data_IF_934316916678
#
_entry.id   IF_934316916678
#
_cell.length_a   1.000
_cell.length_b   1.000
_cell.length_c   1.000
_cell.angle_alpha   90.00
_cell.angle_beta   90.00
_cell.angle_gamma   90.00
#
_symmetry.space_group_name_H-M   'P 1'
#
loop_
_entity.id
_entity.type
_entity.pdbx_description
1 polymer ?
#
# COMPACT_ATOMS: atom_id res chain seq x y z
N UNK A 1 -19.96 -0.42 21.66
CA UNK A 1 -21.05 -0.88 20.98
C UNK A 1 -20.50 -2.57 20.66
N UNK A 2 -20.95 -3.07 21.96
CA UNK A 2 -21.08 -4.71 21.93
C UNK A 2 -22.16 -5.37 20.87
N UNK A 3 -22.52 -5.22 19.15
CA UNK A 3 -22.96 -6.21 18.92
C UNK A 3 -21.99 -7.10 17.88
N UNK A 4 -22.54 -8.29 17.98
CA UNK A 4 -21.76 -9.45 17.23
C UNK A 4 -21.64 -9.10 15.76
N UNK A 5 -20.67 -9.19 14.99
CA UNK A 5 -20.09 -8.91 14.06
C UNK A 5 -20.69 -9.89 13.10
N UNK A 6 -21.65 -10.33 13.01
CA UNK A 6 -22.66 -11.44 11.87
C UNK A 6 -22.59 -11.07 10.37
N UNK A 7 -22.83 -11.96 9.49
CA UNK A 7 -22.83 -12.02 8.24
C UNK A 7 -23.61 -10.93 7.66
N UNK A 8 -24.17 -10.42 8.52
CA UNK A 8 -25.38 -9.39 7.37
C UNK A 8 -24.77 -7.58 7.88
N UNK A 9 -23.67 -7.88 9.11
CA UNK A 9 -22.47 -6.32 9.15
C UNK A 9 -21.44 -6.19 8.12
N UNK A 10 -21.13 -7.54 7.55
CA UNK A 10 -19.73 -8.08 7.11
C UNK A 10 -20.55 -7.42 5.87
N UNK A 11 -21.36 -8.43 4.87
CA UNK A 11 -22.23 -7.74 3.45
C UNK A 11 -22.29 -6.92 3.28
N UNK A 12 -22.94 -5.84 4.32
CA UNK A 12 -23.30 -4.12 4.90
C UNK A 12 -21.78 -3.32 4.46
N UNK A 13 -20.48 -3.93 5.42
CA UNK A 13 -19.76 -3.42 5.08
C UNK A 13 -18.73 -3.44 3.80
N UNK A 14 -18.80 -4.81 3.19
CA UNK A 14 -17.90 -5.19 1.65
C UNK A 14 -18.83 -3.94 0.33
N UNK A 15 -20.34 -4.59 0.79
CA UNK A 15 -20.97 -3.20 -0.12
C UNK A 15 -21.04 -2.01 -0.31
N UNK A 16 -20.47 -1.60 1.30
CA UNK A 16 -20.00 0.04 1.18
C UNK A 16 -18.82 0.39 0.22
N UNK A 17 -17.84 -0.39 1.10
CA UNK A 17 -16.51 -0.47 0.11
C UNK A 17 -16.52 -0.62 -1.63
N UNK A 18 -17.25 -1.30 -1.94
CA UNK A 18 -17.33 -1.85 -3.45
C UNK A 18 -18.07 -0.37 -3.83
N UNK A 19 -18.99 -0.01 -3.17
CA UNK A 19 -19.54 1.17 -3.80
C UNK A 19 -19.00 2.90 -3.59
N UNK A 20 -18.04 2.85 -2.17
CA UNK A 20 -16.83 3.87 -2.38
C UNK A 20 -16.27 3.65 -3.70
N UNK A 21 -15.13 2.34 -4.16
CA UNK A 21 -14.53 2.09 -4.98
C UNK A 21 -14.90 2.26 -6.54
N UNK A 22 -16.74 1.68 -6.58
CA UNK A 22 -17.17 2.19 -7.87
C UNK A 22 -17.17 3.79 -8.53
N UNK A 23 -17.54 4.84 -6.63
CA UNK A 23 -17.81 6.06 -6.78
C UNK A 23 -16.36 6.42 -7.10
N UNK A 24 -15.26 6.14 -6.91
CA UNK A 24 -13.97 6.76 -6.69
C UNK A 24 -13.68 6.62 -8.49
N UNK A 25 -13.78 5.59 -9.49
CA UNK A 25 -13.64 5.17 -10.38
C UNK A 25 -14.97 5.84 -11.67
N UNK A 26 -15.88 6.44 -11.04
CA UNK A 26 -17.20 6.40 -11.96
C UNK A 26 -17.12 7.95 -12.44
N UNK A 27 -16.97 8.16 -13.83
CA UNK A 27 -17.16 9.23 -14.67
C UNK A 27 -17.78 10.63 -14.04
N UNK A 28 -17.36 11.77 -13.83
CA UNK A 28 -17.88 12.95 -13.09
C UNK A 28 -19.30 12.70 -13.92
N UNK A 29 -20.37 13.42 -14.10
CA UNK A 29 -21.70 13.76 -14.42
C UNK A 29 -21.26 14.95 -15.41
N UNK A 30 -20.85 14.85 -16.32
CA UNK A 30 -21.01 16.53 -17.00
C UNK A 30 -21.83 17.11 -17.72
N UNK A 31 -22.39 17.66 -17.02
CA UNK A 31 -23.43 18.96 -17.40
C UNK A 31 -22.78 19.78 -17.96
N UNK A 32 -23.21 19.10 -19.23
CA UNK A 32 -22.50 20.20 -20.83
C UNK A 32 -22.92 21.41 -20.57
N UNK A 33 -22.13 22.01 -20.52
CA UNK A 33 -22.33 24.10 -20.58
C UNK A 33 -22.88 24.48 -21.81
N UNK A 34 -22.95 23.30 -22.86
CA UNK A 34 -23.73 23.48 -23.68
C UNK A 34 -25.40 24.41 -23.72
N UNK A 35 -25.68 24.30 -22.19
CA UNK A 35 -27.25 24.99 -22.23
C UNK A 35 -26.83 26.04 -21.79
N UNK A 36 -25.74 26.46 -21.23
CA UNK A 36 -25.64 27.72 -20.57
C UNK A 36 -24.90 28.95 -21.29
N UNK A 37 -24.41 28.84 -22.40
CA UNK A 37 -24.04 30.42 -23.32
C UNK A 37 -24.06 29.50 -24.81
N UNK A 38 -25.09 30.62 -25.00
CA UNK A 38 -25.30 30.71 -26.31
C UNK A 38 -24.21 31.11 -27.09
N UNK A 39 -23.72 31.10 -28.24
CA UNK A 39 -23.13 31.33 -29.06
C UNK A 39 -21.34 31.89 -28.69
N UNK A 40 -21.17 31.56 -29.28
CA UNK A 40 -19.48 31.60 -30.52
C UNK A 40 -18.44 30.74 -30.44
N UNK A 41 -18.82 30.51 -32.17
CA UNK A 41 -17.58 29.67 -32.77
C UNK A 41 -16.24 30.54 -32.77
N UNK A 42 -15.64 30.18 -31.78
CA UNK A 42 -14.12 30.42 -31.58
C UNK A 42 -13.33 29.08 -32.38
N UNK A 43 -13.21 29.64 -34.15
CA UNK A 43 -11.58 29.02 -34.63
C UNK A 43 -10.08 29.20 -34.15
N UNK A 44 -9.29 27.95 -33.82
CA UNK A 44 -7.88 27.83 -33.45
C UNK A 44 -7.56 26.85 -34.23
N UNK A 45 -6.23 27.59 -34.64
CA UNK A 45 -5.89 26.90 -35.76
C UNK A 45 -4.73 26.33 -34.80
N UNK A 46 -4.36 24.92 -35.16
CA UNK A 46 -2.89 24.54 -34.29
C UNK A 46 -1.80 23.82 -35.45
N UNK A 47 -0.55 24.67 -35.55
CA UNK A 47 0.54 24.53 -35.72
C UNK A 47 0.90 23.01 -35.88
N UNK A 48 1.82 22.58 -36.78
CA UNK A 48 2.48 21.27 -36.77
C UNK A 48 3.77 21.44 -35.56
N UNK A 49 3.95 20.66 -35.07
CA UNK A 49 5.64 20.48 -34.30
C UNK A 49 6.60 20.73 -35.04
N UNK A 50 8.04 20.72 -35.07
CA UNK A 50 9.15 20.93 -34.96
C UNK A 50 9.85 19.19 -34.75
N UNK A 51 10.53 18.99 -35.53
CA UNK A 51 11.62 17.63 -35.42
C UNK A 51 12.58 17.77 -34.39
N UNK A 52 12.29 16.70 -33.13
CA UNK A 52 13.43 16.82 -32.22
C UNK A 52 14.47 15.54 -32.54
N UNK A 53 15.96 16.00 -32.78
CA UNK A 53 16.93 15.17 -32.64
C UNK A 53 17.75 15.34 -31.16
N UNK A 54 17.98 14.03 -30.94
CA UNK A 54 18.86 14.05 -29.36
C UNK A 54 17.92 12.94 -28.68
N UNK A 55 18.47 11.63 -29.35
CA UNK A 55 18.43 10.15 -28.36
C UNK A 55 19.05 10.23 -26.86
N UNK A 56 18.56 10.61 -25.64
CA UNK A 56 19.01 9.95 -24.18
C UNK A 56 17.86 9.06 -24.23
N UNK A 57 18.56 7.94 -23.58
CA UNK A 57 17.93 6.37 -23.27
C UNK A 57 16.63 7.01 -22.43
N UNK A 58 15.39 7.04 -22.69
CA UNK A 58 14.33 7.02 -22.30
C UNK A 58 14.21 6.07 -21.68
N UNK A 59 14.56 6.22 -19.84
CA UNK A 59 14.18 5.53 -18.89
C UNK A 59 12.27 5.50 -19.37
N UNK A 60 11.89 4.96 -19.93
CA UNK A 60 10.17 4.52 -19.55
C UNK A 60 9.76 4.24 -18.75
N UNK A 61 8.49 4.71 -18.33
CA UNK A 61 7.79 4.97 -16.81
C UNK A 61 7.57 3.22 -16.41
N UNK A 62 8.78 3.39 -15.31
CA UNK A 62 8.79 1.29 -15.11
C UNK A 62 7.52 1.53 -14.22
N UNK A 63 6.76 0.49 -15.26
CA UNK A 63 5.45 -0.02 -14.52
C UNK A 63 5.72 -1.00 -12.81
N UNK A 64 5.27 -0.50 -11.83
CA UNK A 64 5.34 -0.58 -10.40
C UNK A 64 5.17 -2.29 -10.39
N UNK A 65 5.87 -3.24 -10.03
CA UNK A 65 5.52 -4.61 -9.53
C UNK A 65 4.65 -4.86 -8.78
N UNK A 66 4.61 -3.68 -7.90
CA UNK A 66 3.11 -3.82 -6.62
C UNK A 66 1.70 -4.01 -7.38
N UNK A 67 1.29 -4.21 -8.54
CA UNK A 67 0.67 -4.30 -9.27
C UNK A 67 0.76 -5.18 -9.93
N UNK A 68 1.73 -6.13 -10.43
CA UNK A 68 1.65 -7.62 -11.20
C UNK A 68 0.55 -9.06 -10.88
N UNK A 69 -0.23 -8.62 -10.02
CA UNK A 69 -1.08 -9.71 -9.81
C UNK A 69 -2.61 -9.76 -10.83
N UNK A 70 -2.05 -8.74 -11.58
CA UNK A 70 -3.18 -8.59 -12.35
C UNK A 70 -3.21 -8.23 -13.88
N UNK A 71 -3.13 -8.75 -15.17
CA UNK A 71 -3.29 -8.80 -16.07
C UNK A 71 -4.50 -7.90 -16.34
N UNK A 72 -4.38 -6.55 -15.81
CA UNK A 72 -5.56 -5.81 -16.14
C UNK A 72 -4.93 -4.57 -17.30
N UNK A 73 -5.58 -4.39 -18.25
CA UNK A 73 -5.49 -2.63 -18.63
C UNK A 73 -5.39 -1.81 -17.52
N UNK A 74 -4.56 -1.02 -17.84
CA UNK A 74 -4.64 0.03 -17.45
C UNK A 74 -5.95 0.36 -16.37
N UNK A 75 -5.79 0.06 -14.98
CA UNK A 75 -6.76 0.06 -14.01
C UNK A 75 -6.86 1.70 -14.14
N UNK A 76 -8.41 2.20 -14.56
CA UNK A 76 -9.13 3.51 -14.56
C UNK A 76 -8.06 4.21 -13.15
N UNK A 77 -7.32 5.49 -12.95
CA UNK A 77 -6.70 6.27 -12.75
C UNK A 77 -8.17 6.61 -11.10
N UNK A 78 -8.14 6.67 -9.96
CA UNK A 78 -9.62 7.56 -9.37
C UNK A 78 -9.67 8.66 -9.88
N UNK A 79 -10.68 9.37 -9.64
CA UNK A 79 -11.22 10.67 -10.21
C UNK A 79 -10.80 11.54 -8.92
N UNK A 80 -9.86 12.65 -8.90
CA UNK A 80 -9.31 13.26 -7.87
C UNK A 80 -10.71 14.36 -7.61
N UNK A 81 -11.55 14.40 -8.33
CA UNK A 81 -12.82 15.25 -7.83
C UNK A 81 -13.73 13.92 -6.88
N UNK A 82 -13.61 13.30 -7.03
CA UNK A 82 -14.41 12.09 -6.33
C UNK A 82 -13.76 12.05 -4.79
N UNK A 83 -12.42 12.05 -4.78
CA UNK A 83 -11.28 11.40 -3.65
C UNK A 83 -11.53 12.87 -2.68
N UNK A 84 -11.87 14.16 -3.48
CA UNK A 84 -11.96 15.80 -2.79
C UNK A 84 -13.27 15.53 -1.77
N UNK A 85 -14.41 14.94 -2.65
CA UNK A 85 -15.67 15.02 -2.33
C UNK A 85 -15.38 14.02 -1.12
N UNK A 86 -15.01 12.94 -1.17
CA UNK A 86 -14.71 12.03 -0.12
C UNK A 86 -14.05 12.65 1.33
N UNK A 87 -13.07 13.48 0.84
CA UNK A 87 -12.20 14.54 2.16
C UNK A 87 -12.90 15.03 2.55
N UNK A 88 -13.98 15.56 1.92
CA UNK A 88 -14.63 17.67 2.09
C UNK A 88 -16.36 16.12 2.88
N UNK A 89 -16.78 15.55 3.24
CA UNK A 89 -17.75 14.25 3.51
C UNK A 89 -16.66 13.95 4.76
N UNK A 90 -15.78 13.84 5.45
CA UNK A 90 -14.82 13.69 6.47
C UNK A 90 -15.16 12.01 5.97
N UNK A 91 -15.24 11.22 5.36
CA UNK A 91 -14.81 9.75 5.22
C UNK A 91 -13.85 9.19 5.32
N UNK A 92 -12.75 9.60 5.07
CA UNK A 92 -11.60 9.57 5.36
C UNK A 92 -11.24 8.87 6.77
N UNK A 93 -12.25 9.92 7.77
CA UNK A 93 -11.62 9.53 9.44
C UNK A 93 -12.47 7.97 9.29
N UNK A 94 -13.53 7.89 8.77
CA UNK A 94 -14.20 6.63 8.57
C UNK A 94 -13.17 5.45 8.53
N UNK A 95 -12.76 5.39 7.15
CA UNK A 95 -11.22 4.69 6.72
C UNK A 95 -10.36 4.66 7.53
N UNK A 96 -9.90 5.89 8.01
CA UNK A 96 -8.83 5.54 9.01
C UNK A 96 -9.04 5.11 10.48
N UNK A 97 -10.36 5.08 11.07
CA UNK A 97 -10.52 4.32 12.34
C UNK A 97 -11.07 2.57 11.96
N UNK A 98 -11.25 2.04 10.60
CA UNK A 98 -10.82 0.77 10.73
C UNK A 98 -9.54 0.37 10.88
N UNK A 99 -8.09 1.50 10.99
CA UNK A 99 -7.18 1.02 11.39
C UNK A 99 -7.15 0.21 12.86
N UNK A 100 -7.99 0.56 13.83
CA UNK A 100 -8.54 0.03 15.00
C UNK A 100 -9.26 -1.21 15.03
N UNK A 101 -9.31 -1.37 13.58
CA UNK A 101 -10.01 -3.27 13.91
C UNK A 101 -8.96 -4.06 14.44
N UNK A 102 -9.12 -4.87 15.52
CA UNK A 102 -8.55 -6.06 15.79
C UNK A 102 -9.29 -7.59 15.32
N UNK A 103 -8.76 -7.90 14.43
CA UNK A 103 -9.23 -8.96 13.68
C UNK A 103 -9.03 -10.22 14.56
N UNK A 104 -8.26 -10.14 15.50
CA UNK A 104 -8.36 -11.54 16.59
C UNK A 104 -8.93 -11.49 17.47
N UNK A 105 -10.21 -10.35 17.53
CA UNK A 105 -10.70 -10.25 18.85
C UNK A 105 -11.30 -10.85 19.31
N UNK A 106 -11.81 -11.88 18.64
CA UNK A 106 -13.05 -13.46 18.81
C UNK A 106 -11.95 -14.52 19.85
N UNK A 107 -10.47 -14.23 19.69
CA UNK A 107 -9.34 -14.57 20.82
C UNK A 107 -9.68 -14.42 22.09
N UNK A 108 -9.87 -13.16 22.28
CA UNK A 108 -10.02 -12.09 23.65
C UNK A 108 -10.60 -11.90 24.15
N UNK A 109 -11.02 -12.89 24.52
CA UNK A 109 -11.85 -13.22 26.12
C UNK A 109 -13.66 -13.76 25.54
N UNK A 110 -13.62 -13.91 24.05
CA UNK A 110 -15.34 -14.17 23.68
C UNK A 110 -15.86 -15.91 24.21
N UNK A 111 -16.82 -16.24 24.23
CA UNK A 111 -17.42 -17.73 24.73
C UNK A 111 -17.69 -18.38 23.50
N UNK A 112 -17.69 -17.51 22.11
CA UNK A 112 -17.39 -18.39 20.74
C UNK A 112 -16.90 -19.67 20.48
N UNK A 113 -17.19 -20.90 19.83
CA UNK A 113 -16.71 -22.06 19.51
C UNK A 113 -15.37 -21.32 18.66
N UNK A 114 -14.24 -22.64 18.90
CA UNK A 114 -12.92 -22.94 17.90
C UNK A 114 -13.44 -22.06 16.76
N UNK A 115 -14.55 -23.17 15.99
CA UNK A 115 -14.93 -22.73 14.63
C UNK A 115 -15.02 -21.24 14.17
N UNK A 116 -16.31 -20.78 14.92
CA UNK A 116 -16.57 -19.43 15.49
C UNK A 116 -15.57 -18.07 15.12
N UNK A 117 -14.56 -18.63 16.21
CA UNK A 117 -13.21 -17.73 16.23
C UNK A 117 -12.68 -17.57 14.74
N UNK A 118 -11.99 -18.67 14.45
CA UNK A 118 -11.62 -18.93 13.22
C UNK A 118 -12.11 -18.11 11.98
N UNK A 119 -14.22 -18.47 11.63
CA UNK A 119 -14.57 -17.64 11.32
C UNK A 119 -14.23 -16.14 10.95
N UNK A 120 -14.86 -15.75 12.29
CA UNK A 120 -14.92 -14.62 12.90
C UNK A 120 -13.54 -13.42 12.28
N UNK A 121 -12.80 -14.47 12.42
CA UNK A 121 -11.32 -13.59 12.04
C UNK A 121 -10.95 -13.53 10.60
N UNK A 122 -11.52 -14.92 9.87
CA UNK A 122 -11.25 -14.33 8.25
C UNK A 122 -12.01 -13.40 8.19
N UNK A 123 -13.59 -12.98 8.32
CA UNK A 123 -14.91 -12.51 7.94
C UNK A 123 -13.68 -10.85 7.99
N UNK A 124 -13.15 -10.80 9.31
CA UNK A 124 -12.82 -9.42 9.83
C UNK A 124 -10.88 -9.01 9.16
N UNK A 125 -10.43 -10.07 8.63
CA UNK A 125 -9.42 -9.78 7.81
C UNK A 125 -9.91 -9.10 6.13
N UNK A 126 -10.90 -10.14 6.12
CA UNK A 126 -11.20 -9.69 4.15
C UNK A 126 -12.10 -8.17 4.62
N UNK A 127 -12.80 -7.95 5.32
CA UNK A 127 -13.57 -6.42 6.24
C UNK A 127 -12.03 -5.47 5.66
N UNK A 128 -10.78 -5.81 6.60
CA UNK A 128 -9.98 -4.66 6.48
C UNK A 128 -9.24 -4.79 5.50
N UNK A 129 -8.81 -5.62 4.53
CA UNK A 129 -8.11 -5.60 3.57
C UNK A 129 -8.93 -5.22 2.26
N UNK A 130 -10.49 -4.98 2.27
CA UNK A 130 -11.11 -4.08 1.16
C UNK A 130 -11.53 -2.60 1.65
N UNK A 131 -11.03 -2.80 2.93
CA UNK A 131 -10.47 -1.00 3.72
C UNK A 131 -9.50 -0.17 3.30
N UNK A 132 -8.25 -1.26 3.55
CA UNK A 132 -7.10 -0.93 2.83
C UNK A 132 -6.93 -0.84 1.81
N UNK A 133 -7.73 -1.55 0.40
CA UNK A 133 -7.84 -0.93 -1.09
C UNK A 133 -8.94 0.56 -1.57
N UNK A 134 -10.01 0.48 -0.16
CA UNK A 134 -10.17 2.08 -0.43
C UNK A 134 -9.72 3.23 0.16
N UNK A 135 -8.50 2.77 1.24
CA UNK A 135 -7.49 3.59 1.98
C UNK A 135 -6.38 4.03 0.38
N UNK A 136 -6.27 2.87 0.13
CA UNK A 136 -5.11 3.10 -1.51
C UNK A 136 -5.44 3.86 -2.25
N UNK A 137 -6.93 3.71 -2.91
CA UNK A 137 -7.55 4.38 -3.96
C UNK A 137 -7.52 5.96 -3.79
N UNK A 138 -8.16 6.08 -2.31
CA UNK A 138 -8.12 7.22 -1.60
C UNK A 138 -7.23 8.35 -2.28
N UNK A 139 -5.69 7.67 -1.71
CA UNK A 139 -4.55 8.37 -1.75
C UNK A 139 -3.88 8.45 -2.59
N UNK A 140 -4.03 7.69 -4.10
CA UNK A 140 -3.28 7.45 -5.41
C UNK A 140 -3.49 8.61 -5.84
N UNK A 141 -2.07 9.40 -6.50
CA UNK A 141 -1.80 10.70 -7.14
C UNK A 141 -2.62 11.71 -6.07
N UNK A 142 -2.87 12.21 -4.61
CA UNK A 142 -3.88 12.59 -4.05
C UNK A 142 -2.79 13.32 -3.22
N UNK A 143 -1.99 14.52 -3.42
CA UNK A 143 -0.48 14.34 -2.07
C UNK A 143 -1.60 15.26 -0.85
N UNK A 144 -2.64 15.80 -1.29
CA UNK A 144 -3.70 16.27 0.31
C UNK A 144 -4.06 15.14 0.90
N UNK A 145 -4.57 13.93 -0.15
CA UNK A 145 -4.90 12.46 0.63
C UNK A 145 -3.85 12.32 1.33
N UNK A 146 -2.81 11.89 0.80
CA UNK A 146 -1.60 10.95 0.97
C UNK A 146 -1.09 11.25 2.05
N UNK A 147 -0.83 12.90 2.68
CA UNK A 147 -0.17 13.76 3.57
C UNK A 147 -1.11 12.75 4.99
N UNK A 148 -2.42 13.15 4.72
CA UNK A 148 -3.76 12.90 5.87
C UNK A 148 -3.89 11.49 6.40
N UNK A 149 -3.22 10.28 5.42
CA UNK A 149 -3.21 9.02 5.41
C UNK A 149 -1.82 9.41 6.50
N UNK A 150 -0.73 9.40 5.88
CA UNK A 150 0.37 9.15 6.17
C UNK A 150 0.88 9.38 7.97
N UNK A 151 -0.51 10.84 8.40
CA UNK A 151 -0.33 11.24 9.80
C UNK A 151 -0.63 9.82 10.78
N UNK A 152 -1.01 8.78 9.99
CA UNK A 152 -1.35 7.35 10.87
C UNK A 152 -1.00 6.35 10.61
N UNK A 153 0.86 6.71 10.45
CA UNK A 153 1.71 5.76 9.69
C UNK A 153 2.04 4.66 11.25
N UNK A 154 1.83 5.57 12.61
CA UNK A 154 1.93 3.88 13.47
C UNK A 154 0.78 3.17 13.95
N UNK A 155 -0.02 3.64 13.12
CA UNK A 155 -1.18 2.53 13.18
C UNK A 155 -1.10 1.73 11.48
N UNK A 156 -0.30 2.13 10.58
CA UNK A 156 -0.29 1.60 9.43
C UNK A 156 0.79 0.38 9.91
N UNK A 157 1.59 0.81 10.68
CA UNK A 157 2.84 -0.14 10.78
C UNK A 157 2.40 -1.30 11.34
N UNK A 158 1.71 -1.75 12.43
CA UNK A 158 0.45 -2.65 12.92
C UNK A 158 0.53 -4.14 12.06
N UNK A 159 -0.10 -3.68 10.54
CA UNK A 159 -0.14 -4.45 9.88
C UNK A 159 0.74 -4.57 8.28
N UNK A 160 1.87 -4.10 9.02
CA UNK A 160 2.95 -4.06 7.81
C UNK A 160 3.25 -6.03 8.39
N UNK A 161 3.66 -6.97 7.27
CA UNK A 161 4.28 -8.18 7.42
C UNK A 161 2.57 -9.28 7.78
N UNK A 162 3.32 -10.34 7.77
CA UNK A 162 1.98 -11.36 7.63
C UNK A 162 1.76 -11.15 9.32
N UNK A 163 0.56 -11.51 8.94
CA UNK A 163 -0.67 -11.73 9.67
C UNK A 163 -0.51 -12.04 11.21
N UNK A 164 -0.67 -11.17 12.30
CA UNK A 164 0.03 -11.54 13.85
C UNK A 164 -1.64 -12.71 14.03
N UNK A 165 -0.98 -13.82 14.72
CA UNK A 165 -1.65 -14.70 15.59
C UNK A 165 -2.07 -14.09 16.84
N UNK A 166 -3.22 -14.78 17.38
CA UNK A 166 -3.67 -14.18 18.38
C UNK A 166 -2.70 -14.21 19.57
N UNK A 167 -2.61 -12.79 20.57
CA UNK A 167 -1.91 -13.34 21.27
C UNK A 167 -1.60 -14.00 22.65
N UNK A 168 -2.87 -14.43 22.59
CA UNK A 168 -3.42 -15.34 24.27
C UNK A 168 -3.79 -16.73 23.37
N UNK A 169 -4.12 -17.60 23.77
CA UNK A 169 -5.24 -18.98 22.99
C UNK A 169 -5.78 -19.49 24.25
N UNK A 170 -6.87 -19.43 23.71
CA UNK A 170 -8.01 -20.03 24.42
C UNK A 170 -7.74 -21.64 24.73
N UNK A 171 -7.41 -21.88 26.18
CA UNK A 171 -6.95 -23.20 26.84
C UNK A 171 -7.72 -24.40 25.91
N UNK A 172 -8.97 -24.13 25.38
CA UNK A 172 -10.09 -25.15 24.30
C UNK A 172 -9.27 -25.28 22.96
N UNK A 173 -8.64 -24.07 22.82
CA UNK A 173 -8.06 -24.08 21.04
C UNK A 173 -6.80 -25.13 20.53
N UNK A 174 -6.68 -26.24 20.60
CA UNK A 174 -5.99 -27.34 20.04
C UNK A 174 -5.18 -26.99 18.77
N UNK A 175 -4.34 -28.05 18.86
CA UNK A 175 -3.16 -27.15 18.13
C UNK A 175 -3.80 -27.06 16.30
N UNK A 176 -4.66 -28.39 16.07
CA UNK A 176 -5.56 -28.44 14.58
C UNK A 176 -6.36 -27.58 14.34
N UNK A 177 -6.96 -26.45 15.44
CA UNK A 177 -7.30 -25.29 14.94
C UNK A 177 -6.03 -23.86 14.59
N UNK A 178 -4.89 -24.40 15.34
CA UNK A 178 -3.73 -22.93 15.38
C UNK A 178 -3.74 -23.14 13.77
N UNK A 179 -3.26 -24.64 13.10
CA UNK A 179 -2.92 -24.56 11.82
C UNK A 179 -4.03 -23.98 10.62
N UNK A 180 -5.40 -23.57 10.95
CA UNK A 180 -5.92 -23.12 10.16
C UNK A 180 -6.30 -21.58 9.80
N UNK A 181 -5.02 -20.92 10.63
CA UNK A 181 -5.43 -19.64 10.72
C UNK A 181 -3.64 -18.95 9.87
N UNK A 182 -4.37 -18.40 8.97
CA UNK A 182 -3.76 -17.87 7.72
C UNK A 182 -2.73 -16.64 8.27
N UNK A 183 -1.96 -16.70 7.91
CA UNK A 183 -0.58 -15.80 8.54
C UNK A 183 -0.49 -14.67 7.19
N UNK A 184 -0.72 -15.21 5.69
CA UNK A 184 -0.53 -14.88 4.65
C UNK A 184 -1.85 -14.75 3.59
N UNK A 185 -2.03 -14.04 2.79
CA UNK A 185 -1.43 -12.70 2.61
C UNK A 185 -1.04 -11.66 3.86
N UNK A 186 0.05 -11.21 3.52
CA UNK A 186 -0.38 -9.82 4.69
C UNK A 186 -1.86 -8.74 4.73
N UNK A 187 -1.63 -7.99 5.30
CA UNK A 187 -2.84 -6.90 5.28
C UNK A 187 -2.42 -5.65 4.19
N UNK A 188 -1.75 -5.54 3.96
CA UNK A 188 -1.48 -4.97 2.42
C UNK A 188 -1.06 -3.31 3.09
N UNK A 189 -0.61 -3.04 3.89
CA UNK A 189 -0.50 -1.63 4.38
C UNK A 189 0.79 -0.99 4.15
N UNK A 190 1.85 -1.58 3.51
CA UNK A 190 2.88 -1.45 2.55
C UNK A 190 2.41 -1.03 1.41
N UNK A 191 1.70 -1.23 1.28
CA UNK A 191 0.93 -0.57 -0.31
C UNK A 191 0.85 0.30 -0.07
N UNK A 192 -0.15 0.57 0.87
CA UNK A 192 -0.70 2.13 1.38
C UNK A 192 0.20 3.15 1.54
N UNK A 193 1.39 2.59 2.64
CA UNK A 193 2.50 3.37 2.72
C UNK A 193 3.21 3.39 1.74
N UNK A 194 3.46 3.12 0.71
CA UNK A 194 4.37 3.41 -0.43
C UNK A 194 3.58 4.03 -1.73
N UNK A 195 2.18 4.18 -1.39
CA UNK A 195 1.20 4.97 -2.39
C UNK A 195 1.20 6.53 -1.89
N UNK A 196 1.32 6.74 -0.21
CA UNK A 196 1.17 7.76 0.04
C UNK A 196 2.59 8.85 -0.18
N UNK A 197 3.71 7.57 -0.36
CA UNK A 197 4.90 8.58 -0.28
C UNK A 197 5.13 8.51 -2.12
N UNK A 198 4.31 8.24 -2.88
CA UNK A 198 4.46 8.14 -5.13
C UNK A 198 3.92 8.95 -5.01
N UNK A 199 5.29 10.50 -5.46
CA UNK A 199 5.17 11.77 -6.13
C UNK A 199 5.39 12.41 -5.42
N UNK A 200 5.47 12.19 -3.69
CA UNK A 200 5.33 13.22 -2.82
C UNK A 200 6.87 13.43 -1.90
N UNK A 201 7.35 14.07 -2.65
CA UNK A 201 8.74 14.97 -2.46
C UNK A 201 8.64 15.45 -1.03
N UNK A 202 8.04 16.26 -0.47
CA UNK A 202 7.77 16.70 1.07
C UNK A 202 7.69 15.65 2.07
N UNK A 203 6.57 14.28 1.67
CA UNK A 203 6.55 13.59 2.72
C UNK A 203 8.14 12.32 2.45
N UNK A 204 8.74 12.62 1.67
CA UNK A 204 9.63 11.49 1.80
C UNK A 204 10.76 12.58 2.26
N UNK A 205 11.18 13.61 2.15
CA UNK A 205 12.18 14.21 2.33
C UNK A 205 11.62 15.14 3.82
N UNK A 206 10.53 15.09 4.99
CA UNK A 206 10.36 15.74 5.70
C UNK A 206 9.47 14.30 7.08
N UNK A 207 8.85 13.43 6.44
CA UNK A 207 8.16 12.79 7.35
C UNK A 207 8.25 11.31 7.70
N UNK A 208 9.05 10.69 6.51
CA UNK A 208 9.86 9.23 6.63
C UNK A 208 10.74 9.10 7.99
N UNK A 209 10.63 8.43 8.91
CA UNK A 209 11.43 8.16 9.87
C UNK A 209 12.29 6.57 9.33
N UNK A 210 13.24 7.24 10.44
CA UNK A 210 14.88 5.91 9.78
C UNK A 210 14.03 4.54 9.99
N UNK A 211 13.42 4.12 11.38
CA UNK A 211 12.55 2.72 11.24
C UNK A 211 12.11 2.44 10.70
N UNK A 212 11.34 3.38 9.94
CA UNK A 212 10.33 2.80 8.83
C UNK A 212 10.85 2.29 7.89
N UNK A 213 12.33 2.54 7.41
CA UNK A 213 13.29 1.93 6.45
C UNK A 213 13.63 0.38 6.76
N UNK A 214 14.08 0.69 8.20
CA UNK A 214 14.72 -0.68 8.73
C UNK A 214 13.48 -1.55 8.88
N UNK A 215 11.86 -0.61 9.37
CA UNK A 215 10.95 -2.23 9.06
C UNK A 215 10.88 -2.50 7.67
N UNK A 216 10.96 -1.68 6.29
CA UNK A 216 10.96 -2.20 5.13
C UNK A 216 11.78 -2.80 5.16
N UNK A 217 12.94 -3.01 5.34
CA UNK A 217 14.36 -3.80 4.87
C UNK A 217 14.27 -5.36 5.71
N UNK A 218 13.69 -5.02 7.21
CA UNK A 218 13.20 -6.44 7.71
C UNK A 218 12.54 -7.05 6.85
N UNK A 219 11.06 -6.52 6.16
CA UNK A 219 10.18 -6.87 5.89
C UNK A 219 10.53 -8.32 4.24
N UNK A 220 11.70 -7.23 3.73
CA UNK A 220 12.43 -7.81 2.49
C UNK A 220 13.10 -9.00 2.62
N UNK A 221 13.80 -8.59 3.81
CA UNK A 221 14.78 -9.60 3.80
C UNK A 221 14.35 -10.93 4.48
N UNK A 222 12.92 -10.78 4.78
CA UNK A 222 12.02 -11.61 5.05
C UNK A 222 11.33 -13.05 3.61
N UNK A 223 11.91 -12.70 2.71
CA UNK A 223 10.98 -13.08 1.40
C UNK A 223 12.52 -14.08 1.02
N UNK A 224 11.75 -15.38 0.28
CA UNK A 224 12.88 -16.19 -0.22
C UNK A 224 13.99 -15.56 -1.01
N UNK A 225 13.36 -14.98 -2.03
CA UNK A 225 13.49 -13.84 -2.79
C UNK A 225 13.74 -12.44 -2.87
N UNK A 226 14.80 -11.95 -2.02
CA UNK A 226 14.43 -10.33 -2.36
C UNK A 226 14.67 -9.75 -3.54
N UNK A 227 15.33 -9.68 -4.48
CA UNK A 227 15.24 -9.60 -5.55
C UNK A 227 14.18 -9.53 -6.53
N UNK A 228 12.94 -10.03 -6.40
CA UNK A 228 11.80 -10.35 -6.94
C UNK A 228 10.61 -9.05 -6.18
N UNK A 229 11.28 -8.99 -4.78
CA UNK A 229 10.23 -8.28 -3.93
C UNK A 229 9.67 -7.60 -4.25
N UNK A 230 8.08 -7.06 -4.46
CA UNK A 230 7.68 -5.85 -4.80
C UNK A 230 7.46 -4.49 -3.81
N UNK A 231 8.25 -5.18 -1.85
CA UNK A 231 8.82 -4.55 -1.62
C UNK A 231 9.73 -3.45 -2.09
N UNK A 232 10.84 -3.67 -2.67
CA UNK A 232 11.82 -2.93 -3.15
C UNK A 232 11.69 -1.73 -3.83
N UNK A 233 10.52 -1.53 -4.04
CA UNK A 233 9.87 -0.16 -4.66
C UNK A 233 9.35 1.21 -3.56
N UNK A 234 9.57 0.38 -2.35
CA UNK A 234 9.35 1.73 -1.21
C UNK A 234 10.94 2.29 -1.76
N UNK A 235 12.38 1.56 -1.56
CA UNK A 235 13.35 2.01 -1.45
C UNK A 235 13.43 3.07 -2.79
N UNK A 236 12.81 2.73 -3.93
CA UNK A 236 13.17 3.65 -5.29
C UNK A 236 12.58 4.91 -5.12
N UNK A 237 11.31 4.56 -4.48
CA UNK A 237 10.16 5.92 -4.35
C UNK A 237 10.92 6.92 -3.24
N UNK A 238 11.72 6.43 -2.17
CA UNK A 238 11.53 6.92 -1.01
C UNK A 238 13.17 7.86 -1.26
N UNK A 239 14.03 7.18 -2.58
CA UNK A 239 14.78 7.91 -3.30
C UNK A 239 14.66 9.70 -3.70
N UNK A 240 13.67 8.95 -5.24
CA UNK A 240 12.84 9.83 -6.12
C UNK A 240 11.50 9.73 -6.29
N UNK A 241 10.90 10.37 -5.75
CA UNK A 241 9.36 10.24 -5.28
C UNK A 241 8.36 10.60 -6.65
N UNK A 242 9.07 11.48 -7.17
CA UNK A 242 8.58 11.92 -8.22
C UNK A 242 9.63 11.81 -9.43
N UNK A 243 10.19 10.73 -9.32
CA UNK A 243 11.08 10.78 -10.54
C UNK A 243 12.17 11.49 -11.22
N UNK A 244 11.97 12.78 -10.49
CA UNK A 244 12.79 14.13 -11.01
C UNK A 244 14.15 14.53 -10.19
N UNK A 245 13.44 14.29 -9.19
CA UNK A 245 14.61 14.61 -7.85
C UNK A 245 15.42 13.80 -7.05
N UNK A 246 16.22 13.49 -6.64
CA UNK A 246 16.62 12.80 -5.79
C UNK A 246 17.13 12.69 -4.59
N UNK A 247 16.44 12.43 -3.68
CA UNK A 247 16.41 12.87 -2.26
C UNK A 247 17.60 12.34 -1.16
N UNK A 248 18.68 12.72 -1.56
CA UNK A 248 20.43 12.36 -1.20
C UNK A 248 20.18 11.79 0.43
N UNK A 249 19.47 12.30 1.53
CA UNK A 249 19.56 11.59 2.64
C UNK A 249 18.99 10.74 3.03
N UNK A 250 17.80 10.34 1.87
CA UNK A 250 16.99 9.11 1.71
C UNK A 250 17.85 8.38 1.37
N UNK A 251 18.79 8.37 0.01
CA UNK A 251 19.59 7.47 -0.52
C UNK A 251 20.82 7.30 0.55
N UNK A 252 21.25 7.51 0.98
CA UNK A 252 22.46 7.13 2.50
C UNK A 252 21.98 6.39 3.23
N UNK A 253 20.24 6.68 3.67
CA UNK A 253 19.66 5.87 4.70
C UNK A 253 19.17 4.51 4.27
N UNK A 254 18.55 4.40 2.53
CA UNK A 254 18.62 2.91 2.07
C UNK A 254 19.98 2.08 1.73
N UNK A 255 20.85 2.73 1.49
CA UNK A 255 22.03 2.09 1.47
C UNK A 255 22.68 1.64 2.69
N UNK A 256 22.68 2.33 4.04
CA UNK A 256 22.43 2.08 5.23
C UNK A 256 21.67 0.37 5.27
N UNK A 257 20.80 0.55 5.42
CA UNK A 257 19.47 -0.41 5.57
C UNK A 257 19.99 -1.58 5.00
N UNK A 258 20.02 -1.63 3.47
CA UNK A 258 20.23 -2.59 2.48
C UNK A 258 21.58 -3.25 2.98
N UNK A 259 22.17 -2.97 3.10
CA UNK A 259 23.64 -2.74 3.00
C UNK A 259 24.22 -3.51 4.85
N UNK A 260 23.39 -3.44 5.42
CA UNK A 260 23.23 -3.94 6.76
C UNK A 260 23.58 -5.48 6.48
N UNK A 261 24.33 -6.02 7.81
CA UNK A 261 25.14 -7.51 8.06
C UNK A 261 23.73 -7.98 8.37
N UNK A 262 22.98 -7.52 9.30
CA UNK A 262 21.62 -8.59 9.83
C UNK A 262 20.86 -8.54 8.63
N UNK A 263 20.88 -7.97 7.74
CA UNK A 263 19.71 -8.15 6.70
C UNK A 263 20.58 -9.68 5.39
N UNK A 264 20.98 -10.88 6.06
CA UNK A 264 21.83 -11.93 5.01
C UNK A 264 21.56 -12.13 3.74
N UNK A 265 20.19 -12.24 3.54
CA UNK A 265 19.73 -12.59 2.45
C UNK A 265 19.94 -11.22 1.26
N UNK A 266 19.29 -10.46 1.47
CA UNK A 266 19.65 -9.16 1.17
C UNK A 266 20.90 -9.13 0.58
N UNK A 267 21.85 -9.32 1.74
CA UNK A 267 23.47 -9.38 1.43
C UNK A 267 23.84 -10.60 -0.44
N UNK A 268 23.02 -11.56 0.45
CA UNK A 268 23.29 -13.01 -0.49
C UNK A 268 23.05 -12.50 -2.19
N UNK A 269 21.62 -12.14 -2.01
CA UNK A 269 21.25 -11.67 -3.48
C UNK A 269 22.08 -10.39 -3.88
N UNK A 270 22.64 -9.58 -3.13
CA UNK A 270 23.87 -8.83 -3.45
C UNK A 270 24.80 -9.46 -4.33
N UNK A 271 25.36 -9.91 -3.49
CA UNK A 271 27.04 -10.62 -3.11
C UNK A 271 26.90 -11.97 -4.83
N UNK A 272 25.32 -11.99 -4.87
CA UNK A 272 25.31 -13.34 -6.45
C UNK A 272 25.32 -12.50 -7.31
N UNK A 273 24.51 -11.26 -7.09
CA UNK A 273 24.05 -10.35 -8.38
C UNK A 273 25.43 -9.13 -8.81
N UNK A 274 25.81 -8.65 -7.85
CA UNK A 274 27.22 -7.96 -8.04
C UNK A 274 28.51 -8.33 -8.31
N UNK A 275 28.73 -9.68 -7.87
CA UNK A 275 29.76 -10.43 -7.25
C UNK A 275 30.80 -9.45 -6.22
N UNK A 276 30.02 -8.86 -5.07
CA UNK A 276 30.37 -8.65 -3.99
C UNK A 276 31.13 -10.17 -3.15
N UNK A 277 32.37 -9.91 -2.92
CA UNK A 277 33.17 -10.67 -2.05
C UNK A 277 33.15 -10.37 -0.92
N UNK A 278 32.87 -11.18 -0.03
CA UNK A 278 33.07 -10.54 1.28
C UNK A 278 34.23 -10.72 2.08
N UNK A 279 33.97 -9.13 2.40
CA UNK A 279 35.41 -9.01 2.97
C UNK A 279 36.13 -9.98 3.93
N UNK A 280 35.21 -10.85 4.66
CA UNK A 280 36.24 -11.82 5.30
C UNK A 280 36.01 -13.05 4.67
N UNK A 281 37.17 -13.35 3.67
CA UNK A 281 37.68 -14.60 3.13
C UNK A 281 37.71 -15.73 3.74
N UNK A 282 36.30 -16.29 3.82
CA UNK A 282 35.84 -17.80 4.04
C UNK A 282 35.41 -18.07 3.11
N UNK A 283 36.16 -18.97 2.11
CA UNK A 283 35.87 -19.51 1.28
C UNK A 283 34.74 -20.72 1.86
N UNK A 284 33.60 -21.53 1.33
CA UNK A 284 32.65 -22.31 0.87
C UNK A 284 33.15 -22.88 0.59
N UNK A 285 33.72 -24.64 0.92
CA UNK A 285 33.81 -25.65 0.57
C UNK A 285 32.09 -26.53 0.76
#
# INVERSE_FOLDING_TARGET
>A
VSGSFGPEKYDQVIKTCDRCLSFLFHEPFVVSEDEATGGRKSRKASKAPPPSEGKGVELTEMASPLYEETKEAEAPAPITFHQNVLRAMNFHSTLLESLNINYNISFMGSICSSEDKIKSRKMLIEVQRKLFECILHFVRDNPRNQKLVFTKLPALRRYMGPLKLPPVWPDDFEDHHKAKLDTQPGMGAERVIVECLRGNDFLCAEMVPRDLIEAFGGLLNGFPDPSISPLLEFFIILCRPSGEKVINRNQGYCIEVLLSPELKRIRGCLNDTFGLVDADGAATT
#
